data_IF_813521411853
#
_entry.id   IF_813521411853
#
_cell.length_a   1.000
_cell.length_b   1.000
_cell.length_c   1.000
_cell.angle_alpha   90.00
_cell.angle_beta   90.00
_cell.angle_gamma   90.00
#
_symmetry.space_group_name_H-M   'P 1'
#
loop_
_entity.id
_entity.type
_entity.pdbx_description
1 polymer ?
#
# COMPACT_ATOMS: atom_id res chain seq x y z
N UNK A 1 -14.33 29.92 18.55
CA UNK A 1 -13.91 30.79 17.36
C UNK A 1 -12.97 30.39 16.28
N UNK A 2 -12.99 30.11 15.21
CA UNK A 2 -12.02 29.60 14.24
C UNK A 2 -12.45 28.15 13.75
N UNK A 3 -13.17 28.62 13.12
CA UNK A 3 -13.27 26.78 12.37
C UNK A 3 -13.38 27.01 10.51
N UNK A 4 -11.71 27.20 10.84
CA UNK A 4 -11.37 27.32 9.42
C UNK A 4 -10.96 25.64 8.98
N UNK A 5 -12.51 25.07 8.47
CA UNK A 5 -12.15 23.47 7.46
C UNK A 5 -11.80 24.74 6.11
N UNK A 6 -10.74 23.79 6.13
CA UNK A 6 -9.67 24.23 4.69
C UNK A 6 -11.07 23.56 3.66
N UNK A 7 -11.26 23.93 3.09
CA UNK A 7 -12.31 23.32 1.65
C UNK A 7 -11.18 23.10 0.99
N UNK A 8 -10.95 21.74 -0.14
CA UNK A 8 -10.66 21.89 -0.93
C UNK A 8 -10.82 22.52 -1.96
N UNK A 9 -10.24 23.37 -2.87
CA UNK A 9 -10.63 24.11 -3.94
C UNK A 9 -10.50 23.53 -5.01
N UNK A 10 -11.01 23.61 -6.42
CA UNK A 10 -10.95 23.14 -7.60
C UNK A 10 -9.56 22.88 -7.79
N UNK A 11 -8.80 23.65 -7.86
CA UNK A 11 -7.24 23.35 -8.18
C UNK A 11 -6.34 22.39 -7.43
N UNK A 12 -6.36 22.36 -6.10
CA UNK A 12 -6.47 21.28 -5.25
C UNK A 12 -6.85 19.53 -6.01
N UNK A 13 -8.32 19.93 -5.85
CA UNK A 13 -8.83 17.81 -6.84
C UNK A 13 -8.27 17.90 -7.79
N UNK A 14 -8.04 18.83 -8.56
CA UNK A 14 -7.63 18.83 -10.17
C UNK A 14 -6.08 17.88 -10.13
N UNK A 15 -5.21 18.99 -9.13
CA UNK A 15 -4.02 18.45 -9.26
C UNK A 15 -3.91 16.97 -8.44
N UNK A 16 -4.58 16.15 -7.81
CA UNK A 16 -4.78 14.86 -7.21
C UNK A 16 -5.36 14.21 -8.01
N UNK A 17 -6.48 14.55 -8.90
CA UNK A 17 -7.07 13.46 -9.77
C UNK A 17 -5.49 13.52 -10.76
N UNK A 18 -4.89 14.37 -11.19
CA UNK A 18 -3.89 13.94 -12.56
C UNK A 18 -2.83 13.33 -11.76
N UNK A 19 -2.28 13.82 -10.66
CA UNK A 19 -1.45 12.56 -9.81
C UNK A 19 -1.80 11.23 -9.38
N UNK A 20 -2.92 10.58 -9.27
CA UNK A 20 -3.68 9.48 -9.09
C UNK A 20 -3.62 9.02 -10.87
N UNK A 21 -3.79 9.62 -11.77
CA UNK A 21 -3.59 9.12 -13.16
C UNK A 21 -5.43 9.20 -13.27
N UNK A 22 -6.21 9.56 -12.84
CA UNK A 22 -7.77 9.83 -12.87
C UNK A 22 -8.51 8.66 -12.52
N UNK A 23 -7.63 8.34 -11.68
CA UNK A 23 -8.24 6.53 -11.02
C UNK A 23 -9.72 7.05 -10.22
N UNK A 24 -9.79 8.15 -9.47
CA UNK A 24 -10.51 8.89 -8.78
C UNK A 24 -11.12 10.17 -9.33
N UNK A 25 -12.76 10.24 -9.49
CA UNK A 25 -13.71 11.05 -9.58
C UNK A 25 -13.21 12.13 -8.82
N UNK A 26 -13.80 13.13 -9.15
CA UNK A 26 -13.95 14.71 -8.51
C UNK A 26 -14.74 14.29 -6.97
N UNK A 27 -15.60 13.49 -6.65
CA UNK A 27 -16.57 13.37 -5.96
C UNK A 27 -16.11 12.45 -4.91
N UNK A 28 -15.37 11.04 -5.24
CA UNK A 28 -14.44 10.06 -4.50
C UNK A 28 -13.46 11.09 -3.84
N UNK A 29 -12.36 12.38 -4.79
CA UNK A 29 -11.66 12.71 -3.97
C UNK A 29 -12.30 13.85 -3.14
N UNK A 30 -13.45 14.05 -2.92
CA UNK A 30 -14.03 15.32 -1.70
C UNK A 30 -14.43 14.01 -0.56
N UNK A 31 -14.98 12.74 -1.08
CA UNK A 31 -15.23 11.85 -0.47
C UNK A 31 -14.25 12.01 0.80
N UNK A 32 -13.14 11.07 -0.04
CA UNK A 32 -11.29 10.79 0.49
C UNK A 32 -11.07 12.03 1.11
N UNK A 33 -11.08 13.31 0.82
CA UNK A 33 -10.97 13.94 1.35
C UNK A 33 -11.50 14.63 2.71
N UNK A 34 -13.04 14.36 2.98
CA UNK A 34 -13.71 14.68 4.16
C UNK A 34 -12.86 12.87 5.02
N UNK A 35 -12.91 11.56 4.73
CA UNK A 35 -12.29 11.01 5.68
C UNK A 35 -11.03 10.88 5.61
N UNK A 36 -10.03 11.39 5.48
CA UNK A 36 -8.62 12.23 5.75
C UNK A 36 -8.41 13.03 6.87
N UNK A 37 -9.40 14.82 7.08
CA UNK A 37 -9.71 15.15 7.96
C UNK A 37 -10.44 14.74 9.18
N UNK A 38 -11.38 13.22 9.01
CA UNK A 38 -11.23 12.42 10.12
C UNK A 38 -10.49 11.53 10.79
N UNK A 39 -9.70 11.56 9.81
CA UNK A 39 -8.38 10.40 10.73
C UNK A 39 -7.22 11.33 11.10
N UNK A 40 -6.91 12.68 10.82
CA UNK A 40 -6.13 13.87 10.92
C UNK A 40 -6.72 14.40 12.32
N UNK A 41 -7.30 13.99 13.52
CA UNK A 41 -7.78 14.35 14.81
C UNK A 41 -6.87 15.50 15.14
N UNK A 42 -5.97 15.82 14.85
CA UNK A 42 -5.16 16.87 15.53
C UNK A 42 -5.04 18.29 14.34
N UNK A 43 -5.88 18.13 13.08
CA UNK A 43 -5.66 18.56 12.00
C UNK A 43 -3.91 19.02 11.45
N UNK A 44 -3.34 18.53 11.81
CA UNK A 44 -1.87 18.79 11.51
C UNK A 44 -1.26 18.71 9.94
N UNK A 45 -2.47 18.14 9.00
CA UNK A 45 -2.12 17.89 7.49
C UNK A 45 -1.35 16.90 7.21
N UNK A 46 -1.45 15.88 7.99
CA UNK A 46 -0.94 14.22 7.54
C UNK A 46 -1.76 13.74 8.59
N UNK A 47 -1.73 11.90 8.23
CA UNK A 47 -2.21 11.33 8.77
C UNK A 47 -0.97 10.45 9.94
N UNK A 48 -0.62 10.11 11.16
CA UNK A 48 -0.21 9.33 11.83
C UNK A 48 -0.26 8.15 11.74
N UNK A 49 0.79 6.85 12.08
CA UNK A 49 1.13 5.78 12.20
C UNK A 49 0.10 5.23 13.12
N UNK A 50 -0.54 5.95 14.20
CA UNK A 50 -1.53 6.08 15.53
C UNK A 50 -3.08 6.19 14.86
N UNK A 51 -3.23 7.07 13.67
CA UNK A 51 -4.71 7.63 13.31
C UNK A 51 -4.68 6.35 12.26
N UNK A 52 -3.95 6.23 11.20
CA UNK A 52 -3.96 4.86 10.52
C UNK A 52 -4.12 3.68 11.40
N UNK A 53 -3.72 3.25 12.30
CA UNK A 53 -3.93 2.14 12.97
C UNK A 53 -5.10 1.90 13.66
N UNK A 54 -5.89 3.33 14.07
CA UNK A 54 -7.30 3.56 14.70
C UNK A 54 -7.93 3.32 13.47
N UNK A 55 -7.97 2.88 12.24
CA UNK A 55 -8.73 1.71 11.47
C UNK A 55 -8.54 0.43 11.96
N UNK A 56 -9.86 0.29 12.00
CA UNK A 56 -9.38 -1.77 12.53
C UNK A 56 -8.98 -2.46 11.28
N UNK A 57 -9.67 -2.53 10.37
CA UNK A 57 -9.20 -2.47 9.04
C UNK A 57 -7.92 -2.88 8.55
N UNK A 58 -6.80 -1.37 8.82
CA UNK A 58 -5.91 -1.22 8.88
C UNK A 58 -4.70 -2.26 9.90
N UNK A 59 -5.25 -1.91 11.72
CA UNK A 59 -5.17 -2.41 12.68
C UNK A 59 -4.74 -4.13 12.36
N UNK A 60 -6.16 -4.57 11.63
CA UNK A 60 -5.82 -6.10 12.15
C UNK A 60 -4.94 -6.79 10.44
N UNK A 61 -4.52 -5.87 9.41
CA UNK A 61 -3.79 -6.14 8.74
C UNK A 61 -2.63 -6.32 8.79
N UNK A 62 -1.91 -8.17 8.96
CA UNK A 62 -0.56 -8.06 9.33
C UNK A 62 0.27 -7.05 8.50
N UNK A 63 0.65 -6.78 7.10
CA UNK A 63 1.12 -5.65 6.36
C UNK A 63 0.96 -4.35 6.98
N UNK A 64 -0.07 -4.35 8.07
CA UNK A 64 0.13 -2.40 8.38
C UNK A 64 1.29 -1.81 9.26
N UNK A 65 2.43 -2.36 9.38
CA UNK A 65 3.46 -2.02 9.53
C UNK A 65 4.42 -1.70 8.47
N UNK A 66 4.51 -2.59 7.13
CA UNK A 66 5.09 -2.37 5.79
C UNK A 66 4.59 -0.74 5.40
N UNK A 67 2.84 -0.89 5.03
CA UNK A 67 2.29 -0.02 4.52
C UNK A 67 2.65 1.00 5.39
N UNK A 68 2.78 1.22 6.87
CA UNK A 68 2.87 2.49 7.30
C UNK A 68 4.52 3.06 7.31
N UNK A 69 5.54 1.60 6.79
CA UNK A 69 6.60 2.93 6.20
C UNK A 69 6.74 3.10 5.06
N UNK A 70 6.14 3.00 3.93
CA UNK A 70 5.95 3.67 2.51
C UNK A 70 5.37 4.86 2.88
N UNK A 71 4.34 5.13 3.74
CA UNK A 71 3.76 6.71 3.75
C UNK A 71 4.36 7.26 5.30
N UNK A 72 5.30 7.29 5.69
CA UNK A 72 5.69 7.90 7.05
C UNK A 72 5.30 9.20 6.59
N UNK A 73 3.88 9.55 7.69
CA UNK A 73 3.37 11.42 7.48
C UNK A 73 2.71 11.03 5.79
N UNK A 74 1.26 10.38 6.24
CA UNK A 74 0.49 10.80 5.02
C UNK A 74 0.02 11.98 4.81
N UNK A 75 0.50 13.26 4.11
CA UNK A 75 -0.64 14.31 3.42
C UNK A 75 -1.37 13.32 2.73
N UNK A 76 -2.02 14.53 2.59
CA UNK A 76 -3.50 14.27 1.39
C UNK A 76 -3.59 13.46 0.29
N UNK A 77 -2.57 14.41 -0.54
CA UNK A 77 -2.23 14.07 -1.94
C UNK A 77 -1.67 12.18 -1.73
N UNK A 78 -0.49 12.30 -0.67
CA UNK A 78 -0.38 10.51 -0.91
C UNK A 78 -0.85 9.72 0.27
N UNK A 79 -2.31 10.02 1.02
CA UNK A 79 -3.36 9.16 1.23
C UNK A 79 -4.28 9.00 -0.09
N UNK A 80 -4.60 9.69 -1.31
CA UNK A 80 -5.30 9.21 -2.05
C UNK A 80 -4.00 8.35 -2.56
N UNK A 81 -3.17 8.58 -3.21
CA UNK A 81 -1.98 8.07 -4.30
C UNK A 81 -2.07 6.45 -3.35
N UNK A 82 -1.66 6.80 -2.43
CA UNK A 82 -2.02 4.79 -1.69
C UNK A 82 -3.30 4.17 -1.88
N UNK A 83 -4.33 4.80 -1.63
CA UNK A 83 -5.58 4.13 -1.98
C UNK A 83 -5.55 4.34 -3.43
N UNK A 84 -4.97 4.70 -4.42
CA UNK A 84 -5.04 4.15 -5.86
C UNK A 84 -4.88 2.99 -6.45
N UNK A 85 -3.86 2.30 -5.43
CA UNK A 85 -3.67 1.00 -5.91
C UNK A 85 -4.78 -0.08 -5.67
N UNK A 86 -5.27 0.39 -4.57
CA UNK A 86 -6.74 -0.64 -4.37
C UNK A 86 -8.18 -0.03 -5.64
N UNK A 87 -8.13 1.19 -6.32
CA UNK A 87 -9.10 1.45 -7.53
C UNK A 87 -9.47 0.25 -8.01
N UNK A 88 -10.85 0.00 -8.26
CA UNK A 88 -11.43 -1.02 -9.29
C UNK A 88 -10.73 -0.38 -10.56
N UNK A 89 -10.47 0.96 -10.74
CA UNK A 89 -9.94 1.38 -12.09
C UNK A 89 -8.54 1.03 -12.39
N UNK A 90 -8.28 0.60 -11.23
CA UNK A 90 -6.08 0.44 -11.46
C UNK A 90 -5.74 -0.28 -12.23
N UNK A 91 -4.84 -0.51 -13.04
CA UNK A 91 -4.25 -1.28 -13.95
C UNK A 91 -3.94 -2.63 -13.20
N UNK A 92 -3.95 -3.54 -13.53
CA UNK A 92 -3.20 -5.18 -12.82
C UNK A 92 -1.82 -4.40 -12.70
N UNK A 93 -0.77 -4.05 -13.47
CA UNK A 93 0.79 -3.10 -13.79
C UNK A 93 0.72 -2.30 -12.55
N UNK A 94 0.13 -1.11 -11.95
CA UNK A 94 -0.47 -0.58 -10.92
C UNK A 94 -0.13 -1.43 -9.79
N UNK A 95 -1.15 -2.30 -9.77
CA UNK A 95 -1.26 -2.77 -8.32
C UNK A 95 0.20 -3.98 -7.83
N UNK A 96 0.49 -4.23 -9.34
CA UNK A 96 1.94 -5.17 -8.86
C UNK A 96 2.91 -3.94 -8.41
N UNK A 97 3.13 -3.13 -9.13
CA UNK A 97 4.30 -2.41 -8.44
C UNK A 97 4.07 -1.79 -6.97
N UNK A 98 2.66 -1.64 -6.71
CA UNK A 98 1.94 -1.11 -4.78
C UNK A 98 2.54 -2.53 -4.58
N UNK A 99 2.37 -4.19 -4.83
CA UNK A 99 2.66 -5.32 -3.94
C UNK A 99 4.32 -5.18 -3.96
N UNK A 100 5.23 -5.18 -5.24
CA UNK A 100 6.30 -4.67 -5.32
C UNK A 100 6.84 -3.79 -4.18
N UNK A 101 6.25 -2.77 -3.71
CA UNK A 101 6.96 -1.73 -3.01
C UNK A 101 6.21 -2.46 -1.42
N UNK A 102 5.40 -3.13 -0.84
CA UNK A 102 5.26 -3.71 0.13
C UNK A 102 6.60 -4.55 0.52
N UNK A 103 6.78 -5.43 -0.37
CA UNK A 103 8.31 -6.01 -0.18
C UNK A 103 9.13 -5.42 -0.11
N UNK A 104 9.48 -4.89 -1.47
CA UNK A 104 10.60 -3.83 -1.26
C UNK A 104 11.16 -2.95 -0.01
N UNK A 105 11.23 -3.54 1.65
CA UNK A 105 11.58 -2.69 2.68
C UNK A 105 12.37 -1.88 2.72
N UNK A 106 13.77 -1.69 1.94
CA UNK A 106 14.40 -0.85 1.88
C UNK A 106 14.67 0.33 0.37
N UNK A 107 12.96 -0.22 -0.48
CA UNK A 107 12.89 1.04 -1.18
C UNK A 107 14.67 1.07 -2.49
N UNK A 108 15.18 -0.29 -2.51
CA UNK A 108 16.13 0.06 -3.10
C UNK A 108 15.99 -0.87 -4.61
N UNK A 109 14.76 -0.85 -5.35
CA UNK A 109 13.99 -1.11 -6.28
C UNK A 109 13.90 -3.17 -6.62
N UNK A 110 14.91 -3.64 -5.66
CA UNK A 110 15.07 -4.73 -5.48
C UNK A 110 14.38 -6.32 -4.40
N UNK A 111 14.22 -7.00 -4.45
CA UNK A 111 13.09 -7.60 -3.20
C UNK A 111 14.10 -8.84 -3.05
N UNK A 112 14.57 -8.86 -2.12
CA UNK A 112 15.93 -9.87 -1.58
C UNK A 112 15.34 -11.07 -0.93
N UNK A 113 15.69 -12.07 -0.12
CA UNK A 113 15.66 -13.18 0.37
C UNK A 113 15.58 -12.64 1.77
N UNK A 114 15.78 -12.09 2.36
CA UNK A 114 15.27 -11.09 3.70
C UNK A 114 14.06 -10.38 3.43
N UNK A 115 14.03 -9.48 2.55
CA UNK A 115 12.64 -8.90 2.46
C UNK A 115 10.94 -9.88 2.36
N UNK A 116 11.54 -10.91 1.56
CA UNK A 116 10.62 -11.76 1.52
C UNK A 116 10.54 -12.82 2.90
N UNK A 117 11.64 -13.16 3.18
CA UNK A 117 11.15 -13.72 4.75
C UNK A 117 10.71 -12.90 5.72
N UNK A 118 10.85 -11.49 5.82
CA UNK A 118 10.53 -10.66 6.43
C UNK A 118 8.76 -10.53 6.20
N UNK A 119 8.59 -10.37 5.03
CA UNK A 119 7.06 -10.53 4.54
C UNK A 119 6.23 -11.84 5.02
N UNK A 120 7.00 -12.81 4.55
CA UNK A 120 6.42 -13.89 5.32
C UNK A 120 6.48 -14.15 7.10
N UNK A 121 7.26 -13.80 7.53
CA UNK A 121 6.83 -13.72 8.56
C UNK A 121 5.81 -12.83 9.39
N UNK A 122 5.34 -11.70 8.67
CA UNK A 122 4.60 -10.66 8.96
C UNK A 122 3.21 -11.39 8.83
N UNK A 123 2.85 -12.29 7.43
CA UNK A 123 2.06 -12.82 7.33
C UNK A 123 1.35 -14.28 8.36
N UNK A 124 2.89 -15.20 8.54
CA UNK A 124 2.46 -16.32 9.16
C UNK A 124 2.32 -16.11 10.85
N UNK A 125 2.92 -14.94 11.06
CA UNK A 125 2.83 -14.89 12.86
C UNK A 125 4.03 -15.87 13.43
N UNK A 126 3.20 -15.93 14.41
CA UNK A 126 4.18 -17.07 15.47
C UNK A 126 3.78 -18.77 15.10
N UNK A 127 2.78 -18.85 13.89
CA UNK A 127 2.26 -20.16 13.70
C UNK A 127 3.58 -21.10 13.05
N UNK A 128 4.22 -20.56 12.28
CA UNK A 128 6.01 -21.76 11.75
C UNK A 128 6.91 -20.45 12.62
N UNK A 129 8.00 -21.82 13.19
CA UNK A 129 9.18 -20.92 13.06
C UNK A 129 10.40 -20.40 11.97
N UNK A 130 10.84 -19.50 12.65
CA UNK A 130 11.69 -18.92 11.68
C UNK A 130 12.44 -19.90 10.52
N UNK A 131 13.34 -21.02 11.31
CA UNK A 131 13.37 -21.97 10.65
C UNK A 131 12.69 -22.82 9.25
N UNK A 132 11.82 -22.87 9.95
CA UNK A 132 10.85 -23.91 9.01
C UNK A 132 10.13 -22.43 7.86
N UNK A 133 9.72 -21.17 8.36
CA UNK A 133 10.12 -20.17 7.34
C UNK A 133 11.25 -19.92 6.35
N UNK A 134 12.14 -20.08 6.52
CA UNK A 134 13.27 -20.34 5.78
C UNK A 134 13.42 -21.63 4.80
N UNK A 135 13.10 -22.68 5.53
CA UNK A 135 13.02 -23.38 4.60
C UNK A 135 12.08 -23.86 3.42
N UNK A 136 10.64 -23.54 4.03
CA UNK A 136 9.91 -23.27 2.85
C UNK A 136 10.62 -21.98 1.72
N UNK A 137 10.83 -21.10 2.53
CA UNK A 137 11.22 -19.88 0.90
C UNK A 137 12.17 -20.60 0.05
N UNK A 138 13.30 -21.59 1.10
CA UNK A 138 14.19 -21.44 -0.14
C UNK A 138 13.83 -22.35 -0.79
N UNK A 139 12.98 -23.14 -0.68
CA UNK A 139 12.36 -24.32 -1.59
C UNK A 139 11.71 -24.07 -2.85
N UNK A 140 10.83 -22.56 -2.49
CA UNK A 140 10.09 -21.83 -3.33
C UNK A 140 10.83 -21.00 -4.16
N UNK A 141 11.77 -20.47 -3.52
CA UNK A 141 12.68 -19.81 -4.78
C UNK A 141 13.63 -20.84 -5.50
N UNK A 142 13.55 -21.65 -4.91
CA UNK A 142 14.68 -22.95 -5.65
C UNK A 142 14.07 -23.67 -7.33
N UNK A 143 12.07 -23.77 -6.59
CA UNK A 143 11.36 -23.73 -7.50
C UNK A 143 11.05 -23.51 -8.72
N UNK A 144 11.31 -22.14 -8.20
CA UNK A 144 10.93 -20.92 -9.12
C UNK A 144 12.66 -20.37 -10.10
N UNK A 145 13.32 -21.26 -9.63
CA UNK A 145 14.76 -21.23 -10.62
C UNK A 145 15.67 -19.74 -9.82
N UNK A 146 15.43 -19.70 -8.84
CA UNK A 146 16.60 -18.91 -8.49
C UNK A 146 17.14 -19.21 -7.31
N UNK A 147 18.55 -18.14 -6.91
CA UNK A 147 19.19 -18.89 -5.43
C UNK A 147 18.73 -17.59 -4.56
N UNK A 148 19.25 -17.98 -3.54
CA UNK A 148 19.53 -17.23 -2.41
C UNK A 148 19.48 -16.02 -2.35
N UNK A 149 20.73 -15.77 -3.26
CA UNK A 149 21.85 -14.58 -3.04
C UNK A 149 20.59 -13.91 -4.43
N UNK A 150 19.50 -14.32 -5.12
CA UNK A 150 19.12 -13.78 -6.06
C UNK A 150 18.02 -12.74 -5.42
N UNK A 151 18.29 -11.55 -6.58
CA UNK A 151 17.01 -10.26 -6.37
C UNK A 151 16.21 -10.47 -7.58
N UNK A 152 14.84 -10.55 -6.94
CA UNK A 152 13.47 -10.32 -7.23
C UNK A 152 13.40 -8.93 -8.28
N UNK A 153 13.40 -8.63 -9.22
CA UNK A 153 12.80 -7.55 -9.97
C UNK A 153 11.16 -7.06 -10.47
N UNK A 154 10.82 -6.08 -10.79
CA UNK A 154 9.26 -5.97 -10.92
C UNK A 154 8.56 -6.70 -12.50
N UNK A 155 9.60 -7.01 -13.36
CA UNK A 155 9.80 -7.95 -13.84
C UNK A 155 9.39 -8.89 -13.95
N UNK A 156 9.77 -9.59 -12.57
CA UNK A 156 9.71 -10.61 -12.13
C UNK A 156 7.92 -11.09 -11.44
N UNK A 157 7.64 -10.00 -10.63
CA UNK A 157 6.51 -9.66 -10.11
C UNK A 157 5.40 -9.86 -11.33
N UNK A 158 5.43 -9.00 -12.17
CA UNK A 158 4.70 -9.17 -13.50
C UNK A 158 4.53 -10.61 -14.23
N UNK A 159 5.33 -10.96 -14.44
CA UNK A 159 5.05 -12.92 -15.07
C UNK A 159 4.85 -13.09 -13.68
N UNK A 160 4.73 -13.15 -12.50
CA UNK A 160 3.92 -14.37 -11.52
C UNK A 160 2.66 -13.73 -11.03
N UNK A 161 2.46 -12.35 -11.01
CA UNK A 161 1.31 -11.47 -10.66
C UNK A 161 0.21 -11.63 -11.96
N UNK A 162 0.93 -11.14 -13.13
CA UNK A 162 0.14 -10.79 -14.54
C UNK A 162 -0.83 -12.01 -14.77
N UNK A 163 -0.65 -13.54 -14.85
CA UNK A 163 -1.28 -14.32 -14.91
C UNK A 163 -2.32 -14.89 -13.43
N UNK A 164 -2.09 -14.13 -12.75
CA UNK A 164 -3.33 -14.14 -11.64
C UNK A 164 -4.23 -13.27 -11.29
N UNK A 165 -5.45 -13.92 -11.51
CA UNK A 165 -6.48 -12.71 -10.92
C UNK A 165 -6.64 -11.82 -9.76
N UNK A 166 -5.58 -11.21 -9.92
CA UNK A 166 -4.92 -10.48 -8.96
C UNK A 166 -6.11 -9.68 -8.51
N UNK A 167 -7.31 -9.72 -7.41
CA UNK A 167 -8.30 -8.63 -6.88
C UNK A 167 -7.46 -8.01 -5.78
N UNK A 168 -7.99 -6.78 -6.14
CA UNK A 168 -7.13 -5.47 -4.86
C UNK A 168 -8.31 -4.76 -5.23
N UNK A 169 -9.13 -4.63 -4.35
CA UNK A 169 -10.10 -3.33 -5.37
C UNK A 169 -11.03 -2.72 -3.79
N UNK A 170 -11.30 -1.57 -3.80
CA UNK A 170 -11.96 -1.53 -2.33
C UNK A 170 -12.76 -0.09 -2.78
N UNK A 171 -14.00 -0.06 -2.59
CA UNK A 171 -14.77 1.04 -2.80
C UNK A 171 -14.38 2.02 -2.00
N UNK A 172 -14.53 3.16 -2.89
CA UNK A 172 -15.33 4.88 -2.05
C UNK A 172 -16.20 5.21 -1.78
N UNK A 173 -16.92 4.92 -0.97
CA UNK A 173 -18.40 5.51 -0.92
C UNK A 173 -18.92 7.05 -1.15
N UNK A 174 -19.16 6.84 -1.80
CA UNK A 174 -19.71 8.24 -2.35
C UNK A 174 -21.21 8.87 -2.02
N UNK A 175 -21.71 9.47 -0.66
CA UNK A 175 -22.77 9.74 -0.04
C UNK A 175 -23.27 10.65 -0.40
#
# INVERSE_FOLDING_TARGET
MGNASSMLTQYDIEEVQEYCNNLFSQQEIVSLYQRFCQLDRNAKGFISADEFLSVPEFAMNPLSQRLLKMVDGLNFKDFVAFLSAFSAKASVHQKIQFIFKVYDSDGNGKVSFNDLLEVLRDLSGSFISDDQREQVLTQLMKEAGYSRDSYLMLDDFTKVFGSTGLKMEVEVPVD
#
